data_IF_768281520085
#
_entry.id   IF_768281520085
#
_cell.length_a   1.000
_cell.length_b   1.000
_cell.length_c   1.000
_cell.angle_alpha   90.00
_cell.angle_beta   90.00
_cell.angle_gamma   90.00
#
_symmetry.space_group_name_H-M   'P 1'
#
loop_
_entity.id
_entity.type
_entity.pdbx_description
1 polymer ?
#
# COMPACT_ATOMS: atom_id res chain seq x y z
N UNK A 1 29.56 -20.86 -30.17
CA UNK A 1 30.05 -19.64 -30.22
C UNK A 1 28.66 -18.51 -30.59
N UNK A 2 28.48 -17.79 -29.28
CA UNK A 2 27.29 -16.97 -29.87
C UNK A 2 27.05 -16.38 -30.87
N UNK A 3 28.05 -16.25 -31.72
CA UNK A 3 27.06 -14.48 -32.88
C UNK A 3 25.85 -15.28 -33.53
N UNK A 4 26.25 -16.71 -33.69
CA UNK A 4 25.42 -17.13 -34.90
C UNK A 4 23.99 -17.41 -34.01
N UNK A 5 24.09 -17.07 -33.01
CA UNK A 5 22.11 -16.45 -32.02
C UNK A 5 21.91 -15.12 -32.48
N UNK A 6 22.66 -14.36 -32.85
CA UNK A 6 21.70 -13.06 -33.51
C UNK A 6 21.26 -13.40 -34.14
N UNK A 7 20.41 -12.42 -34.19
CA UNK A 7 18.97 -12.29 -35.00
C UNK A 7 18.60 -10.82 -35.28
N UNK A 8 17.84 -10.83 -36.93
CA UNK A 8 17.39 -8.95 -37.05
C UNK A 8 18.72 -7.92 -37.03
N UNK A 9 17.98 -7.05 -35.73
CA UNK A 9 19.10 -5.70 -35.60
C UNK A 9 20.82 -6.29 -35.37
N UNK A 10 20.77 -6.99 -34.54
CA UNK A 10 21.88 -7.87 -33.78
C UNK A 10 22.96 -8.48 -34.28
N UNK A 11 22.69 -9.36 -35.58
CA UNK A 11 22.82 -9.58 -36.87
C UNK A 11 23.60 -8.54 -37.80
N UNK A 12 23.04 -7.59 -38.22
CA UNK A 12 22.82 -7.07 -39.34
C UNK A 12 24.02 -5.90 -38.31
N UNK A 13 23.90 -5.53 -37.17
CA UNK A 13 25.08 -4.69 -36.51
C UNK A 13 26.07 -4.94 -36.76
N UNK A 14 26.54 -6.74 -36.03
CA UNK A 14 27.56 -7.57 -35.72
C UNK A 14 28.34 -7.84 -37.23
N UNK A 15 27.31 -8.18 -38.13
CA UNK A 15 28.32 -7.73 -39.32
C UNK A 15 28.82 -7.03 -40.29
N UNK A 16 28.19 -5.55 -39.77
CA UNK A 16 29.03 -4.11 -40.51
C UNK A 16 29.79 -3.89 -39.81
N UNK A 17 30.51 -4.59 -38.64
CA UNK A 17 31.54 -4.02 -37.63
C UNK A 17 33.20 -4.71 -38.88
N UNK A 18 34.12 -3.88 -39.10
CA UNK A 18 35.54 -4.56 -39.26
C UNK A 18 35.63 -5.64 -38.74
N UNK A 19 36.71 -6.56 -39.71
CA UNK A 19 36.61 -7.89 -39.42
C UNK A 19 37.79 -8.18 -37.61
N UNK A 20 38.50 -7.13 -37.78
CA UNK A 20 39.26 -6.56 -36.42
C UNK A 20 38.07 -6.68 -35.11
N UNK A 21 37.26 -6.00 -35.12
CA UNK A 21 36.52 -5.49 -33.96
C UNK A 21 35.71 -7.05 -34.16
N UNK A 22 35.15 -7.64 -34.84
CA UNK A 22 34.48 -8.85 -34.64
C UNK A 22 35.01 -10.09 -34.30
N UNK A 23 36.68 -9.59 -34.49
CA UNK A 23 37.48 -11.16 -33.70
C UNK A 23 37.72 -10.56 -32.07
N UNK A 24 37.87 -9.12 -31.87
CA UNK A 24 37.70 -9.10 -30.47
C UNK A 24 36.70 -9.34 -29.86
N UNK A 25 35.56 -8.88 -30.23
CA UNK A 25 34.16 -9.07 -29.86
C UNK A 25 33.85 -11.01 -29.36
N UNK A 26 34.39 -11.51 -29.84
CA UNK A 26 34.59 -13.33 -30.51
C UNK A 26 35.48 -13.59 -29.00
N UNK A 27 36.42 -13.07 -29.02
CA UNK A 27 37.52 -13.53 -28.18
C UNK A 27 37.12 -13.81 -26.78
N UNK A 28 35.91 -13.04 -26.19
CA UNK A 28 35.65 -13.68 -24.89
C UNK A 28 33.93 -13.37 -24.60
N UNK A 29 33.04 -13.67 -23.67
CA UNK A 29 31.83 -13.55 -23.27
C UNK A 29 32.15 -12.24 -22.90
N UNK A 30 32.73 -11.83 -22.01
CA UNK A 30 32.86 -10.16 -21.39
C UNK A 30 32.97 -9.38 -22.39
N UNK A 31 33.97 -9.60 -23.51
CA UNK A 31 34.30 -8.44 -24.68
C UNK A 31 32.91 -8.34 -25.56
N UNK A 32 32.22 -9.65 -25.69
CA UNK A 32 30.72 -9.41 -26.47
C UNK A 32 29.57 -8.88 -25.53
N UNK A 33 29.49 -9.05 -24.25
CA UNK A 33 28.32 -8.08 -23.81
C UNK A 33 29.09 -7.20 -23.20
N UNK A 34 30.26 -6.47 -23.16
CA UNK A 34 30.57 -5.35 -23.33
C UNK A 34 30.00 -4.51 -24.68
N UNK A 35 30.47 -4.98 -25.81
CA UNK A 35 30.16 -4.22 -27.13
C UNK A 35 28.41 -4.31 -27.21
N UNK A 36 27.57 -5.74 -27.10
CA UNK A 36 26.77 -5.84 -26.97
C UNK A 36 26.04 -4.48 -26.08
N UNK A 37 26.22 -4.22 -25.07
CA UNK A 37 26.05 -3.17 -24.00
C UNK A 37 26.64 -1.47 -24.58
N UNK A 38 27.49 -1.50 -24.79
CA UNK A 38 27.87 -0.13 -25.58
C UNK A 38 27.09 0.66 -26.92
N UNK A 39 27.04 -0.92 -28.03
CA UNK A 39 25.81 -0.05 -28.80
C UNK A 39 24.20 -0.37 -28.70
N UNK A 40 23.67 -0.94 -28.22
CA UNK A 40 22.69 -0.84 -27.76
C UNK A 40 22.12 -0.69 -26.38
N UNK A 41 22.75 -0.23 -25.10
CA UNK A 41 22.36 -0.35 -23.91
C UNK A 41 23.02 1.44 -24.18
N UNK A 42 23.10 2.50 -25.12
CA UNK A 42 23.62 3.99 -24.94
C UNK A 42 22.77 4.73 -23.87
N UNK A 43 23.17 5.76 -23.46
CA UNK A 43 22.44 7.00 -22.57
C UNK A 43 21.70 7.41 -22.38
N UNK A 44 20.86 6.95 -23.90
CA UNK A 44 18.90 7.61 -24.33
C UNK A 44 18.81 6.30 -23.53
N UNK A 45 19.34 4.57 -24.05
CA UNK A 45 18.44 3.56 -23.14
C UNK A 45 18.85 3.76 -22.08
N UNK A 46 19.59 3.95 -21.44
CA UNK A 46 20.21 3.97 -19.70
C UNK A 46 18.73 5.27 -19.41
N UNK A 47 18.70 6.42 -19.86
CA UNK A 47 17.79 6.84 -19.08
C UNK A 47 16.53 6.44 -19.55
N UNK A 48 15.95 5.81 -20.39
CA UNK A 48 14.84 5.23 -20.76
C UNK A 48 14.49 4.04 -19.73
N UNK A 49 15.26 3.73 -19.25
CA UNK A 49 14.99 2.25 -18.70
C UNK A 49 15.21 2.52 -16.66
N UNK A 50 15.92 3.50 -16.58
CA UNK A 50 15.63 4.60 -15.15
C UNK A 50 14.14 4.87 -15.14
N UNK A 51 14.03 5.62 -16.31
CA UNK A 51 12.31 6.42 -16.38
C UNK A 51 11.25 5.53 -15.90
N UNK A 52 11.81 3.98 -16.59
CA UNK A 52 10.29 3.21 -16.76
C UNK A 52 10.61 2.47 -15.25
N UNK A 53 11.83 1.96 -14.61
CA UNK A 53 11.59 1.55 -13.22
C UNK A 53 11.23 2.88 -12.30
N UNK A 54 11.42 3.75 -12.06
CA UNK A 54 11.12 4.79 -11.38
C UNK A 54 9.30 4.86 -11.39
N UNK A 55 9.29 4.92 -12.84
CA UNK A 55 7.29 4.97 -13.13
C UNK A 55 6.99 3.78 -12.55
N UNK A 56 7.30 2.66 -12.62
CA UNK A 56 6.44 1.35 -12.28
C UNK A 56 6.06 1.35 -10.68
N UNK A 57 4.23 0.92 -10.68
CA UNK A 57 4.14 0.57 -9.68
C UNK A 57 3.31 -0.48 -9.23
N UNK A 58 3.00 -0.94 -8.19
CA UNK A 58 1.92 -1.80 -7.94
C UNK A 58 0.93 -2.38 -8.81
N UNK A 59 0.70 -3.22 -9.36
CA UNK A 59 -0.40 -3.58 -9.94
C UNK A 59 -0.67 -2.27 -11.16
N UNK A 60 0.53 -2.08 -11.71
CA UNK A 60 0.10 -1.37 -13.15
C UNK A 60 0.13 -1.98 -14.47
N UNK A 61 -0.16 -0.80 -15.27
CA UNK A 61 -1.33 -1.56 -16.67
C UNK A 61 -0.09 -3.08 -17.13
N UNK A 62 -0.96 -4.21 -17.25
CA UNK A 62 -0.26 -4.82 -17.36
C UNK A 62 0.00 -6.12 -16.24
N UNK A 63 0.08 -5.48 -15.18
CA UNK A 63 -0.08 -6.51 -14.01
C UNK A 63 -0.80 -6.59 -13.18
N UNK A 64 -2.12 -6.25 -13.19
CA UNK A 64 -3.20 -6.17 -12.48
C UNK A 64 -3.68 -6.94 -11.20
N UNK A 65 -3.17 -8.45 -11.62
CA UNK A 65 -2.63 -9.56 -10.51
C UNK A 65 -2.06 -9.82 -9.63
N UNK A 66 -0.84 -9.01 -10.09
CA UNK A 66 0.44 -9.27 -9.34
C UNK A 66 0.55 -9.19 -8.11
N UNK A 67 1.10 -9.56 -7.19
CA UNK A 67 1.22 -10.32 -5.93
C UNK A 67 2.42 -9.09 -5.45
N UNK A 68 2.21 -8.37 -3.87
CA UNK A 68 3.24 -7.72 -3.45
C UNK A 68 4.54 -8.28 -3.35
N UNK A 69 4.86 -9.03 -3.46
CA UNK A 69 6.56 -10.27 -3.66
C UNK A 69 6.96 -9.87 -5.07
N UNK A 70 5.80 -10.14 -6.53
CA UNK A 70 6.13 -10.27 -7.66
C UNK A 70 6.40 -8.73 -8.20
N UNK A 71 5.80 -7.41 -7.37
CA UNK A 71 6.65 -6.36 -7.40
C UNK A 71 7.37 -5.85 -7.06
N UNK A 72 7.66 -6.39 -5.95
CA UNK A 72 9.05 -6.01 -5.13
C UNK A 72 10.02 -6.65 -5.98
N UNK A 73 10.01 -7.67 -6.18
CA UNK A 73 11.52 -8.50 -7.51
C UNK A 73 10.96 -7.83 -8.55
N UNK A 74 10.26 -8.01 -9.29
CA UNK A 74 9.86 -6.89 -10.83
C UNK A 74 10.58 -5.78 -10.64
N UNK A 75 10.48 -4.87 -9.34
CA UNK A 75 10.84 -3.22 -9.52
C UNK A 75 12.41 -3.75 -8.83
N UNK A 76 12.54 -4.36 -8.18
CA UNK A 76 14.18 -4.25 -8.20
C UNK A 76 14.73 -4.59 -9.35
N UNK A 77 14.32 -6.03 -9.89
CA UNK A 77 14.90 -6.04 -11.32
C UNK A 77 15.13 -4.85 -11.99
N UNK A 78 14.46 -3.95 -12.18
CA UNK A 78 14.86 -2.50 -13.04
C UNK A 78 15.44 -2.15 -12.41
N UNK A 79 15.02 -1.86 -11.20
CA UNK A 79 16.51 -0.65 -10.49
C UNK A 79 17.98 -1.03 -10.84
N UNK A 80 18.06 -2.31 -10.78
CA UNK A 80 19.57 -2.86 -10.54
C UNK A 80 20.21 -3.34 -11.50
N UNK A 81 18.94 -3.10 -12.82
CA UNK A 81 19.67 -3.64 -14.16
C UNK A 81 20.83 -2.59 -14.90
N UNK A 82 20.65 -1.52 -14.16
CA UNK A 82 21.80 -0.23 -14.81
C UNK A 82 22.97 -0.54 -14.12
N UNK A 83 22.58 -0.55 -12.50
CA UNK A 83 23.51 0.36 -11.65
C UNK A 83 23.35 -0.54 -10.34
N UNK A 84 24.29 -0.79 -9.95
CA UNK A 84 24.31 -1.51 -8.08
C UNK A 84 23.07 -0.35 -7.56
N UNK A 85 22.51 -0.53 -6.46
CA UNK A 85 22.07 0.52 -5.38
C UNK A 85 21.86 -0.14 -4.13
N UNK A 86 22.30 0.47 -3.40
CA UNK A 86 22.86 0.85 -1.47
C UNK A 86 20.90 -0.08 -1.36
N UNK A 87 21.11 -0.93 -0.28
CA UNK A 87 19.50 -1.20 0.23
C UNK A 87 18.82 -0.63 0.66
N UNK A 88 18.93 0.66 1.59
CA UNK A 88 17.74 1.02 1.87
C UNK A 88 17.09 2.10 0.70
N UNK A 89 18.43 2.83 -0.01
CA UNK A 89 18.22 3.38 -1.39
C UNK A 89 17.00 2.29 -2.65
N UNK A 90 17.37 1.66 -2.61
CA UNK A 90 16.27 0.41 -2.98
C UNK A 90 15.60 -0.31 -2.42
N UNK A 91 15.05 -0.18 -1.54
CA UNK A 91 13.84 -0.18 -0.56
C UNK A 91 13.22 1.25 -0.73
N UNK A 92 13.67 2.00 -0.58
CA UNK A 92 12.94 3.53 -0.69
C UNK A 92 11.91 3.47 -2.08
N UNK A 93 12.81 2.96 -2.90
CA UNK A 93 12.75 3.27 -4.44
C UNK A 93 11.06 2.44 -5.13
N UNK A 94 11.57 1.17 -4.10
CA UNK A 94 10.19 0.04 -4.34
C UNK A 94 9.13 0.70 -3.67
N UNK A 95 9.04 1.21 -2.69
CA UNK A 95 7.89 1.81 -1.74
C UNK A 95 7.46 2.49 -1.83
N UNK A 96 8.31 3.73 -3.08
CA UNK A 96 7.50 4.65 -3.37
C UNK A 96 6.34 4.56 -4.48
N UNK A 97 6.44 3.55 -5.49
CA UNK A 97 6.05 3.13 -6.25
C UNK A 97 4.67 1.86 -5.74
N UNK A 98 4.71 1.75 -4.70
CA UNK A 98 3.31 0.84 -3.80
C UNK A 98 2.43 1.77 -3.10
N UNK A 99 1.36 1.41 -2.74
CA UNK A 99 0.16 1.90 -1.68
C UNK A 99 0.68 2.40 -1.23
N UNK A 100 0.34 3.58 0.11
CA UNK A 100 1.01 4.69 1.05
C UNK A 100 0.55 3.58 2.11
N UNK A 101 -0.58 2.79 2.29
CA UNK A 101 0.05 1.68 3.33
C UNK A 101 0.63 1.28 3.96
N UNK A 102 1.24 0.66 2.77
CA UNK A 102 3.00 -0.40 2.22
C UNK A 102 4.03 0.35 3.73
N UNK A 103 3.97 1.73 3.54
CA UNK A 103 5.25 2.48 4.37
C UNK A 103 4.86 1.93 5.69
N UNK A 104 4.00 1.78 6.14
CA UNK A 104 3.36 1.52 7.56
C UNK A 104 3.82 -0.04 7.82
N UNK A 105 3.99 -0.47 6.94
CA UNK A 105 3.70 -2.29 7.31
C UNK A 105 5.37 -2.95 6.91
N UNK A 106 5.73 -1.59 5.96
CA UNK A 106 7.32 -1.95 5.74
C UNK A 106 8.31 -1.51 5.78
N UNK A 107 8.09 -0.80 7.23
CA UNK A 107 9.21 -0.16 8.17
C UNK A 107 10.70 -0.34 8.01
N UNK A 108 11.16 0.34 7.41
CA UNK A 108 12.68 0.43 7.00
C UNK A 108 13.77 0.54 8.23
N UNK A 109 13.63 1.57 9.01
CA UNK A 109 13.87 1.26 10.28
C UNK A 109 13.90 -0.05 11.06
N UNK A 110 13.34 -1.24 10.53
CA UNK A 110 12.88 -2.22 11.75
C UNK A 110 13.78 -2.97 11.02
N UNK A 111 14.46 -2.67 9.51
CA UNK A 111 14.70 -4.00 8.64
C UNK A 111 16.69 -4.09 8.80
N UNK A 112 17.49 -5.29 9.48
CA UNK A 112 18.71 -5.37 9.20
C UNK A 112 19.45 -5.07 8.41
N UNK A 113 18.98 -4.50 7.29
CA UNK A 113 20.13 -3.95 6.29
C UNK A 113 20.29 -4.87 5.36
N UNK A 114 19.11 -6.08 5.35
CA UNK A 114 19.27 -7.63 4.29
C UNK A 114 18.16 -7.68 3.61
N UNK A 115 18.17 -8.41 2.47
CA UNK A 115 17.20 -8.26 1.17
C UNK A 115 16.08 -9.36 1.51
N UNK A 116 17.24 -10.35 2.21
CA UNK A 116 16.07 -11.46 2.54
C UNK A 116 15.06 -11.31 3.75
N UNK A 117 15.28 -10.35 4.48
CA UNK A 117 14.84 -9.99 5.51
C UNK A 117 13.16 -8.77 5.59
N UNK A 118 13.79 -8.35 3.96
CA UNK A 118 12.84 -7.52 3.48
C UNK A 118 11.78 -8.12 2.73
N UNK A 119 12.39 -9.51 1.78
CA UNK A 119 11.55 -10.49 0.99
C UNK A 119 10.37 -11.24 2.26
N UNK A 120 11.09 -11.28 3.56
CA UNK A 120 10.53 -12.25 4.79
C UNK A 120 9.23 -11.65 5.30
N UNK A 121 9.66 -10.49 5.29
CA UNK A 121 8.44 -9.24 5.83
C UNK A 121 7.59 -9.20 4.95
N UNK A 122 7.90 -9.17 3.35
CA UNK A 122 6.89 -8.91 2.59
C UNK A 122 5.90 -10.28 2.61
N UNK A 123 6.69 -11.35 2.59
CA UNK A 123 5.71 -12.72 2.55
C UNK A 123 4.90 -12.43 3.97
N UNK A 124 4.97 -12.33 5.17
CA UNK A 124 4.63 -12.33 6.39
C UNK A 124 3.59 -11.55 6.36
N UNK A 125 3.65 -10.34 5.74
CA UNK A 125 2.58 -9.41 5.58
C UNK A 125 2.10 -9.48 4.25
N UNK A 126 1.93 -10.15 3.25
CA UNK A 126 1.48 -10.33 2.08
C UNK A 126 -0.12 -9.76 1.84
N UNK A 127 -1.16 -10.57 2.80
CA UNK A 127 -2.47 -9.98 2.97
C UNK A 127 -2.81 -8.56 3.62
N UNK A 128 -2.15 -8.04 4.54
CA UNK A 128 -1.86 -6.55 4.88
C UNK A 128 -1.61 -5.73 3.89
N UNK A 129 -0.65 -6.08 2.85
CA UNK A 129 0.00 -5.37 1.94
C UNK A 129 -1.21 -5.34 0.51
N UNK A 130 -2.05 -6.20 0.41
CA UNK A 130 -3.32 -6.21 -0.47
C UNK A 130 -3.99 -5.65 0.00
N UNK A 131 -4.26 -5.53 1.23
CA UNK A 131 -5.70 -4.34 1.94
C UNK A 131 -5.15 -3.52 1.69
N UNK A 132 -4.40 -2.72 2.20
CA UNK A 132 -3.48 -1.63 2.33
C UNK A 132 -3.31 -0.78 0.71
N UNK A 133 -4.31 -1.17 0.08
CA UNK A 133 -4.47 -0.83 -1.22
C UNK A 133 -4.99 0.33 -1.22
N UNK A 134 -6.12 0.11 0.06
CA UNK A 134 -7.65 1.07 0.12
C UNK A 134 -6.85 2.22 0.78
N UNK A 135 -6.81 3.33 0.38
CA UNK A 135 -6.90 4.51 0.51
C UNK A 135 -8.43 5.22 0.66
N UNK A 136 -9.36 4.25 0.20
CA UNK A 136 -11.09 4.45 0.20
C UNK A 136 -11.30 3.53 0.96
N UNK A 137 -10.56 2.99 1.97
CA UNK A 137 -11.02 2.86 3.39
C UNK A 137 -10.78 3.49 4.24
N UNK A 138 -10.12 4.47 3.94
CA UNK A 138 -9.66 5.96 5.12
C UNK A 138 -10.80 6.78 4.19
N UNK A 139 -11.11 7.18 3.28
CA UNK A 139 -12.46 7.83 2.81
C UNK A 139 -13.32 6.92 2.94
N UNK A 140 -14.18 6.41 3.34
CA UNK A 140 -15.40 5.17 3.45
C UNK A 140 -15.85 5.43 5.37
N UNK A 141 -14.26 5.42 5.59
CA UNK A 141 -14.35 5.38 7.25
C UNK A 141 -14.17 6.91 7.83
N UNK A 142 -14.15 7.50 6.77
CA UNK A 142 -14.13 9.02 6.99
C UNK A 142 -15.50 9.51 7.40
N UNK A 143 -16.28 9.41 5.77
CA UNK A 143 -17.57 9.03 5.30
C UNK A 143 -18.46 8.53 6.39
N UNK A 144 -18.18 7.25 6.93
CA UNK A 144 -19.00 6.98 8.00
C UNK A 144 -18.81 7.93 9.34
N UNK A 145 -17.69 8.07 10.06
CA UNK A 145 -17.47 8.97 10.81
C UNK A 145 -18.48 10.24 10.68
N UNK A 146 -18.47 10.77 9.91
CA UNK A 146 -19.38 12.26 9.37
C UNK A 146 -20.76 11.62 9.39
N UNK A 147 -20.88 11.01 8.92
CA UNK A 147 -22.54 10.47 8.93
C UNK A 147 -22.72 9.99 10.46
N UNK A 148 -22.24 9.11 11.28
CA UNK A 148 -22.18 8.81 12.91
C UNK A 148 -22.08 10.26 13.39
N UNK A 149 -21.94 11.03 13.19
CA UNK A 149 -21.74 12.70 13.84
C UNK A 149 -22.48 13.54 13.49
N UNK A 150 -23.49 12.97 12.71
CA UNK A 150 -24.67 14.26 11.62
C UNK A 150 -25.61 13.74 12.35
N UNK A 151 -25.83 12.03 12.77
CA UNK A 151 -26.98 11.66 13.61
C UNK A 151 -26.80 12.11 15.29
N UNK A 152 -25.71 11.90 15.79
CA UNK A 152 -25.48 12.19 17.34
C UNK A 152 -25.77 14.27 17.18
N UNK A 153 -25.70 14.83 16.53
CA UNK A 153 -25.91 16.08 16.37
C UNK A 153 -27.43 16.32 16.32
N UNK A 154 -28.07 15.57 15.81
CA UNK A 154 -29.48 15.43 15.54
C UNK A 154 -30.14 15.16 16.23
N UNK A 155 -29.66 13.95 17.68
CA UNK A 155 -29.99 13.66 18.74
C UNK A 155 -29.94 14.58 20.21
N UNK A 156 -29.11 15.45 19.89
CA UNK A 156 -28.68 16.41 20.70
C UNK A 156 -29.46 17.74 20.55
N UNK A 157 -30.03 18.15 19.07
CA UNK A 157 -30.53 19.64 19.10
C UNK A 157 -32.47 19.58 18.91
N UNK A 158 -32.51 18.07 19.51
CA UNK A 158 -34.24 18.16 19.93
C UNK A 158 -34.16 17.49 21.30
N UNK A 159 -34.48 19.01 22.43
CA UNK A 159 -35.20 18.44 23.81
C UNK A 159 -36.34 18.57 23.66
N UNK A 160 -36.89 16.95 23.78
CA UNK A 160 -38.02 16.20 23.54
C UNK A 160 -38.93 17.66 24.49
N UNK A 161 -39.84 18.16 23.83
CA UNK A 161 -40.85 18.32 25.27
C UNK A 161 -41.14 17.67 25.88
N UNK A 162 -41.36 17.92 26.78
CA UNK A 162 -41.90 16.70 27.77
C UNK A 162 -43.68 17.23 27.90
N UNK A 163 -44.15 16.41 27.23
CA UNK A 163 -45.61 16.05 27.38
C UNK A 163 -45.97 15.84 28.48
N UNK A 164 -46.74 17.43 29.45
CA UNK A 164 -47.67 17.35 30.16
C UNK A 164 -48.85 16.10 30.24
N UNK A 165 -48.48 15.37 30.63
CA UNK A 165 -49.92 14.41 30.50
C UNK A 165 -51.17 14.78 31.49
N UNK A 166 -52.17 15.43 30.84
CA UNK A 166 -53.15 15.71 32.15
C UNK A 166 -54.05 14.56 32.01
N UNK A 167 -54.15 14.28 33.06
CA UNK A 167 -55.52 13.49 33.68
C UNK A 167 -56.59 13.71 34.07
N UNK A 168 -57.94 14.45 33.62
CA UNK A 168 -58.99 14.82 33.94
C UNK A 168 -60.11 13.75 34.81
N UNK A 169 -60.16 14.13 35.91
CA UNK A 169 -61.07 13.50 36.84
C UNK A 169 -62.42 13.85 36.45
N UNK A 170 -63.05 12.99 37.39
CA UNK A 170 -64.61 12.73 37.60
C UNK A 170 -65.70 14.60 37.60
N UNK A 171 -64.87 15.61 37.64
CA UNK A 171 -65.58 16.64 37.56
C UNK A 171 -65.31 18.03 36.93
N UNK A 172 -64.17 17.16 35.89
CA UNK A 172 -63.62 18.04 34.99
C UNK A 172 -62.88 18.96 34.96
N UNK A 173 -61.82 18.77 35.99
CA UNK A 173 -60.79 19.97 36.38
C UNK A 173 -59.55 19.29 36.01
N UNK A 174 -58.71 20.39 34.94
CA UNK A 174 -56.93 19.34 34.68
C UNK A 174 -56.59 19.83 35.79
N UNK A 175 -55.15 18.56 36.51
CA UNK A 175 -54.34 19.32 37.29
C UNK A 175 -52.64 18.57 36.43
N UNK A 176 -52.13 19.53 36.43
CA UNK A 176 -50.62 18.93 36.17
C UNK A 176 -49.92 18.00 37.19
N UNK A 177 -49.60 16.89 36.71
CA UNK A 177 -48.24 15.77 37.53
C UNK A 177 -47.28 16.20 36.84
N UNK A 178 -46.29 16.37 37.82
CA UNK A 178 -45.23 16.41 37.36
C UNK A 178 -44.61 15.08 37.84
N UNK A 179 -43.89 14.15 37.04
CA UNK A 179 -43.29 13.34 37.05
C UNK A 179 -41.43 13.45 37.10
N UNK A 180 -40.97 13.28 38.42
CA UNK A 180 -39.81 13.04 38.89
C UNK A 180 -39.45 11.97 38.88
N UNK A 181 -38.98 11.44 37.64
CA UNK A 181 -37.78 10.14 37.16
C UNK A 181 -36.78 9.92 37.79
N UNK A 182 -36.73 9.64 38.91
CA UNK A 182 -35.17 9.27 39.48
C UNK A 182 -34.36 8.33 38.45
N UNK A 183 -33.39 9.05 38.36
CA UNK A 183 -32.60 8.36 37.25
C UNK A 183 -31.49 6.49 38.42
N UNK A 184 -32.09 5.28 38.37
CA UNK A 184 -31.95 4.24 38.65
C UNK A 184 -32.89 2.95 38.04
N UNK A 185 -34.02 2.87 37.50
CA UNK A 185 -34.25 1.72 36.86
C UNK A 185 -34.60 1.08 35.73
N UNK A 186 -32.94 1.33 34.87
CA UNK A 186 -32.82 0.27 33.60
C UNK A 186 -32.60 -1.15 34.14
N UNK A 187 -33.61 -2.31 33.92
CA UNK A 187 -33.44 -3.76 34.26
C UNK A 187 -33.44 -4.23 33.10
N UNK A 188 -32.45 -3.72 32.28
CA UNK A 188 -31.49 -4.22 31.34
C UNK A 188 -30.29 -4.29 30.89
N UNK A 189 -29.72 -3.55 32.05
CA UNK A 189 -27.93 -3.60 31.96
C UNK A 189 -27.54 -4.70 33.04
N UNK A 190 -26.40 -5.50 32.64
CA UNK A 190 -25.86 -6.43 33.83
C UNK A 190 -24.85 -5.43 34.87
N UNK A 191 -25.23 -6.26 36.05
CA UNK A 191 -24.58 -5.34 36.93
C UNK A 191 -23.36 -5.13 36.80
N UNK A 192 -21.95 -4.27 37.08
CA UNK A 192 -20.43 -4.27 37.31
C UNK A 192 -20.24 -5.57 38.59
N UNK A 193 -19.48 -6.54 38.66
CA UNK A 193 -19.11 -7.14 39.75
C UNK A 193 -17.80 -6.43 40.28
N UNK A 194 -18.45 -5.86 40.88
CA UNK A 194 -16.88 -5.13 41.74
C UNK A 194 -16.27 -6.12 43.20
N UNK A 195 -15.61 -7.06 43.04
CA UNK A 195 -15.06 -8.10 44.09
C UNK A 195 -13.57 -6.90 44.68
N UNK A 196 -14.15 -6.83 46.00
CA UNK A 196 -12.89 -5.95 46.58
C UNK A 196 -12.70 -6.96 47.55
N UNK A 197 -11.33 -7.87 47.21
CA UNK A 197 -10.65 -8.27 47.95
C UNK A 197 -9.70 -8.56 47.29
N UNK A 198 -8.21 -7.78 47.90
CA UNK A 198 -6.78 -8.34 47.88
C UNK A 198 -6.24 -6.91 48.79
N UNK A 199 -6.51 -6.94 50.00
CA UNK A 199 -5.56 -6.15 50.76
C UNK A 199 -4.26 -7.36 51.51
#
# INVERSE_FOLDING_TARGET
MLPHKFKERAFMWYHSLPLVDQIQIRASWTTLKAAISAHFMNSTWIAAQRTKAQRMRFKDHGNSDELPIDYVLRKKMHLTLITPMPFDQLIHEIIIGAPAGWQTILRIDDLGGQWTEFINRVHNHSQALIDAKSGANILKRVENLEQRRSHVKSHFSNPKKSGKFFKKDKKGKFKSVSREAKIGDRKDLPKPNFNPAMR
#
